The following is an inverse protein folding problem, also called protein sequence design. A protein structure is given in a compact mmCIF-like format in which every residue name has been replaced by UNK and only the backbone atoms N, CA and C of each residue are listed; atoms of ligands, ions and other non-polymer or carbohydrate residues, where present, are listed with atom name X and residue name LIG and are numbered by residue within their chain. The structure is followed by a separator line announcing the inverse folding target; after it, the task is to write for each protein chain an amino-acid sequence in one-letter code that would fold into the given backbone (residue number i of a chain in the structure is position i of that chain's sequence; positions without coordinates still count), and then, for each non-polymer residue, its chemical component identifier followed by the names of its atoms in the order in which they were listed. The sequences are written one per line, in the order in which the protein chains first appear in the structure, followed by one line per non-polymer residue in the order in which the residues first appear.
data_IF_364466489715
#
_entry.id   IF_364466489715
#
_cell.length_a   1.000
_cell.length_b   1.000
_cell.length_c   1.000
_cell.angle_alpha   90.00
_cell.angle_beta   90.00
_cell.angle_gamma   90.00
#
_symmetry.space_group_name_H-M   'P 1'
#
loop_
_entity.id
_entity.type
_entity.pdbx_description
1 polymer ?
#
# COMPACT_ATOMS: atom_id res chain seq x y z
N UNK A 1 -5.32 15.42 -17.93
CA UNK A 1 -4.56 14.72 -16.64
C UNK A 1 -4.11 13.84 -16.51
N UNK A 2 -3.06 12.59 -17.30
CA UNK A 2 -3.00 11.46 -16.60
C UNK A 2 -2.81 11.44 -15.07
N UNK A 3 -3.92 10.72 -14.62
CA UNK A 3 -4.03 10.42 -13.35
C UNK A 3 -2.84 9.77 -12.88
N UNK A 4 -1.73 10.60 -11.85
CA UNK A 4 -0.90 9.81 -11.40
C UNK A 4 -0.67 8.40 -10.64
N UNK A 5 -0.03 7.51 -10.44
CA UNK A 5 0.43 6.40 -9.65
C UNK A 5 -0.88 6.72 -8.31
N UNK A 6 -1.80 5.87 -7.97
CA UNK A 6 -2.22 6.34 -6.66
C UNK A 6 -1.74 6.04 -5.61
N UNK A 7 -0.60 5.73 -5.67
CA UNK A 7 0.26 5.90 -4.58
C UNK A 7 1.20 6.07 -4.99
N UNK A 8 2.94 6.86 -3.61
CA UNK A 8 4.03 6.96 -4.50
C UNK A 8 4.74 6.08 -2.82
N UNK A 9 5.91 5.29 -3.36
CA UNK A 9 6.95 4.65 -2.42
C UNK A 9 8.00 5.29 -1.87
N UNK A 10 8.41 5.34 -0.45
CA UNK A 10 9.74 6.27 -0.12
C UNK A 10 10.31 5.25 0.40
N UNK A 11 11.48 4.31 -0.06
CA UNK A 11 12.37 3.78 0.83
C UNK A 11 13.25 4.49 2.10
N UNK A 12 13.01 3.89 3.30
CA UNK A 12 13.11 4.45 4.18
C UNK A 12 14.64 3.38 4.89
N UNK A 13 14.86 2.52 4.42
CA UNK A 13 15.50 1.91 4.43
C UNK A 13 15.93 0.40 5.15
N UNK A 14 16.35 -0.54 4.95
CA UNK A 14 16.52 -1.86 6.18
C UNK A 14 14.83 -2.44 5.10
N UNK A 15 14.38 -2.47 4.23
CA UNK A 15 13.09 -3.14 3.62
C UNK A 15 11.85 -2.02 4.02
N UNK A 16 12.25 -1.30 4.54
CA UNK A 16 11.25 -0.31 4.92
C UNK A 16 10.10 0.89 3.92
N UNK A 17 8.79 1.08 3.70
CA UNK A 17 8.85 1.37 2.55
C UNK A 17 7.68 2.40 3.64
N UNK A 18 7.88 3.62 2.98
CA UNK A 18 6.28 4.55 3.54
C UNK A 18 5.76 4.59 2.01
N UNK A 19 4.46 4.20 1.78
CA UNK A 19 3.03 4.48 1.25
C UNK A 19 2.41 6.17 1.31
N UNK A 20 2.74 6.44 0.53
CA UNK A 20 1.60 7.78 0.71
C UNK A 20 0.74 7.84 -0.45
N UNK A 21 -0.76 7.94 0.28
CA UNK A 21 -1.51 8.54 -0.50
C UNK A 21 -1.67 9.75 -1.59
N UNK A 22 -1.16 9.04 -2.79
CA UNK A 22 -1.75 10.21 -4.17
C UNK A 22 -2.97 10.47 -4.84
N UNK A 23 -3.90 9.77 -4.16
CA UNK A 23 -5.09 9.45 -5.27
C UNK A 23 -5.53 10.76 -5.54
N UNK A 24 -6.04 11.07 -4.60
CA UNK A 24 -6.50 12.63 -4.02
C UNK A 24 -7.67 12.24 -3.68
N UNK A 25 -8.31 11.10 -2.94
CA UNK A 25 -9.14 10.66 -2.10
C UNK A 25 -9.18 9.68 -0.88
N UNK A 26 -10.11 9.63 -0.21
CA UNK A 26 -9.89 8.80 0.86
C UNK A 26 -9.64 7.38 0.64
N UNK A 27 -8.66 6.22 0.92
CA UNK A 27 -8.68 5.25 0.67
C UNK A 27 -9.02 3.99 1.74
N UNK A 28 -9.81 3.06 1.57
CA UNK A 28 -10.16 2.33 2.42
C UNK A 28 -9.89 0.22 1.99
N UNK A 29 -9.85 -0.53 3.51
CA UNK A 29 -9.38 -1.71 2.94
C UNK A 29 -8.38 -1.72 2.37
N UNK A 30 -7.23 -1.20 2.87
CA UNK A 30 -6.08 -1.67 2.17
C UNK A 30 -5.48 -2.60 2.57
N UNK A 31 -4.97 -3.30 1.33
CA UNK A 31 -4.80 -4.80 1.82
C UNK A 31 -2.91 -5.20 0.71
N UNK A 32 -2.01 -5.42 1.44
CA UNK A 32 -0.81 -5.60 0.62
C UNK A 32 -0.46 -7.16 0.32
N UNK A 33 -0.61 -7.59 -0.92
CA UNK A 33 -0.53 -8.70 -1.86
C UNK A 33 0.81 -9.07 -2.07
N UNK A 34 1.74 -9.90 -1.36
CA UNK A 34 2.99 -10.09 -1.63
C UNK A 34 3.15 -11.06 -3.17
N UNK A 35 4.33 -10.95 -4.10
CA UNK A 35 4.48 -12.15 -4.74
C UNK A 35 5.98 -12.09 -4.87
N UNK A 36 6.27 -13.36 -5.69
CA UNK A 36 7.48 -14.20 -5.89
C UNK A 36 8.17 -14.24 -4.31
N UNK A 37 7.49 -14.66 -3.52
CA UNK A 37 7.85 -14.99 -1.97
C UNK A 37 8.61 -13.72 -0.88
N UNK A 38 7.92 -12.91 -1.25
CA UNK A 38 8.03 -11.86 -0.86
C UNK A 38 7.55 -11.53 0.49
N UNK A 39 8.29 -11.44 1.57
CA UNK A 39 7.67 -10.96 3.42
C UNK A 39 7.39 -9.90 3.18
N UNK A 40 6.16 -9.76 4.33
CA UNK A 40 5.29 -8.30 4.48
C UNK A 40 4.84 -8.06 5.09
N UNK A 41 5.24 -6.98 6.36
CA UNK A 41 4.96 -6.68 7.78
C UNK A 41 4.00 -5.08 7.83
N UNK A 42 3.09 -5.33 7.82
CA UNK A 42 2.14 -3.71 7.96
C UNK A 42 2.43 -3.30 9.48
N UNK A 43 3.59 -1.49 9.38
CA UNK A 43 3.09 -1.30 11.14
C UNK A 43 2.20 -1.29 11.23
N UNK A 44 1.91 -1.56 12.76
CA UNK A 44 0.79 -1.53 13.36
C UNK A 44 -0.67 -2.18 12.78
N UNK A 45 -0.18 -3.38 12.09
CA UNK A 45 -1.17 -3.60 10.74
C UNK A 45 -1.22 -5.00 11.05
N UNK A 46 -1.83 -6.19 10.38
CA UNK A 46 -2.43 -7.31 10.56
C UNK A 46 -1.20 -7.89 9.96
N UNK A 47 -0.05 -8.54 10.67
CA UNK A 47 1.13 -9.02 10.43
C UNK A 47 0.90 -10.50 9.47
N UNK A 48 -0.09 -10.87 9.48
CA UNK A 48 -0.69 -12.14 8.64
C UNK A 48 -1.03 -11.84 7.71
N UNK A 49 -1.74 -12.72 6.30
CA UNK A 49 -2.39 -12.62 5.24
C UNK A 49 -4.01 -12.01 5.84
N UNK A 50 -4.37 -10.81 5.49
CA UNK A 50 -4.44 -10.18 4.51
C UNK A 50 -3.61 -9.21 4.74
N UNK A 51 -2.80 -8.98 5.49
CA UNK A 51 -1.54 -7.82 5.43
C UNK A 51 -2.14 -6.44 5.67
N UNK A 52 -2.66 -6.49 6.22
CA UNK A 52 -3.89 -5.21 5.91
C UNK A 52 -3.56 -3.73 6.97
N UNK A 53 -3.74 -2.96 6.39
CA UNK A 53 -3.47 -1.58 6.91
C UNK A 53 -4.66 -0.97 8.19
N UNK A 54 -4.15 -0.60 9.35
CA UNK A 54 -5.82 -1.09 10.36
C UNK A 54 -6.67 -0.03 10.12
N UNK A 55 -6.22 1.15 9.51
CA UNK A 55 -7.20 2.46 9.21
C UNK A 55 -7.22 2.63 7.56
N UNK A 56 -7.88 3.12 7.34
CA UNK A 56 -8.16 4.05 6.12
C UNK A 56 -7.18 4.86 5.93
N UNK A 57 -6.61 5.58 4.89
CA UNK A 57 -5.77 6.50 4.64
C UNK A 57 -5.94 7.85 3.90
N UNK A 58 -6.30 8.89 4.04
CA UNK A 58 -6.48 10.38 3.89
C UNK A 58 -5.69 10.04 2.77
N UNK A 59 -6.50 10.89 1.85
CA UNK A 59 -5.35 11.72 0.97
C UNK A 59 -3.93 12.82 1.26
N UNK A 60 -2.96 12.11 0.90
CA UNK A 60 -1.46 12.78 1.48
C UNK A 60 -0.89 11.97 3.04
N UNK A 61 -2.00 11.37 3.38
CA UNK A 61 -1.74 10.29 4.52
C UNK A 61 -0.61 9.43 4.16
N UNK A 62 0.08 8.70 4.90
CA UNK A 62 0.78 7.35 4.86
C UNK A 62 0.43 6.27 5.57
N UNK A 63 1.30 5.05 5.51
CA UNK A 63 1.13 4.34 6.17
C UNK A 63 2.78 3.60 6.14
N UNK A 64 3.51 2.49 6.79
CA UNK A 64 4.71 2.14 6.39
C UNK A 64 4.33 0.70 6.98
N UNK A 65 5.48 0.07 5.60
CA UNK A 65 5.47 -1.72 5.91
C UNK A 65 6.61 -2.03 5.60
N UNK A 66 6.91 -3.39 6.06
CA UNK A 66 8.26 -4.36 5.49
C UNK A 66 8.24 -4.66 4.72
N UNK A 67 8.63 -4.54 3.55
CA UNK A 67 8.93 -5.48 2.33
C UNK A 67 10.45 -6.00 1.71
N UNK A 68 10.46 -7.50 1.75
CA UNK A 68 11.72 -8.02 1.37
C UNK A 68 11.19 -8.94 0.61
N UNK A 69 11.89 -8.61 -0.93
CA UNK A 69 11.67 -9.90 -1.90
C UNK A 69 11.34 -8.80 -3.20
N UNK A 70 10.27 -9.84 -3.96
CA UNK A 70 10.57 -8.70 -5.01
C UNK A 70 9.14 -7.48 -5.37
N UNK A 71 8.07 -7.79 -4.34
CA UNK A 71 7.18 -6.39 -4.21
C UNK A 71 6.06 -7.32 -3.54
N UNK A 72 5.19 -6.02 -4.12
CA UNK A 72 3.32 -5.90 -3.77
C UNK A 72 2.52 -5.64 -4.16
N UNK A 73 1.29 -6.29 -4.52
CA UNK A 73 0.41 -5.45 -5.36
C UNK A 73 -0.47 -4.81 -3.74
N UNK A 74 -0.45 -3.28 -3.82
CA UNK A 74 -1.55 -2.71 -3.46
C UNK A 74 -2.93 -2.70 -3.75
N UNK A 75 -4.04 -3.50 -2.75
CA UNK A 75 -5.44 -3.21 -3.24
C UNK A 75 -5.99 -2.21 -2.00
N UNK A 76 -7.09 -1.26 -2.59
CA UNK A 76 -7.80 -0.39 -1.58
C UNK A 76 -9.16 -0.05 -2.24
N UNK A 77 -9.80 0.33 -1.11
CA UNK A 77 -11.20 0.68 -2.61
C UNK A 77 -11.52 1.91 -2.05
N UNK A 78 -12.18 2.86 -3.16
CA UNK A 78 -12.42 4.36 -2.75
C UNK A 78 -13.87 5.00 -2.73
N UNK A 79 -14.22 4.94 -1.33
CA UNK A 79 -15.57 5.51 -1.49
C UNK A 79 -15.70 6.74 -1.61
N UNK A 80 -17.10 7.27 -2.21
CA UNK A 80 -18.43 6.44 -1.55
C UNK A 80 -18.57 5.36 -2.93
N UNK A 81 -17.91 6.06 -4.04
CA UNK A 81 -17.81 4.82 -5.61
C UNK A 81 -17.50 3.09 -5.41
N UNK A 82 -16.90 2.53 -4.20
CA UNK A 82 -16.88 1.40 -3.75
C UNK A 82 -15.93 1.02 -5.03
N UNK A 83 -15.20 1.46 -5.68
CA UNK A 83 -13.97 1.59 -6.63
C UNK A 83 -12.65 1.06 -6.51
N UNK A 84 -12.68 -0.22 -6.53
CA UNK A 84 -11.40 -0.40 -6.04
C UNK A 84 -10.20 -0.61 -7.48
N UNK A 85 -8.88 0.22 -6.28
CA UNK A 85 -7.51 0.81 -6.85
C UNK A 85 -6.34 0.17 -6.61
N UNK A 86 -6.40 -0.51 -7.48
CA UNK A 86 -4.39 -1.16 -7.80
C UNK A 86 -3.37 -0.90 -8.05
N UNK A 87 -2.54 -0.85 -7.55
CA UNK A 87 -1.25 -0.44 -7.78
C UNK A 87 -0.02 -1.23 -7.30
N UNK A 88 0.73 -1.99 -8.50
CA UNK A 88 2.09 -2.64 -8.38
C UNK A 88 3.19 -2.28 -7.95
N UNK A 89 4.03 -2.72 -6.90
CA UNK A 89 5.10 -1.79 -6.29
C UNK A 89 6.27 -3.29 -6.46
N UNK A 90 7.30 -2.87 -7.18
CA UNK A 90 8.28 -3.92 -7.15
C UNK A 90 9.69 -3.51 -6.29
N UNK A 91 10.20 -3.52 -5.80
CA UNK A 91 11.27 -3.70 -4.94
C UNK A 91 12.59 -3.22 -6.13
N UNK A 92 13.08 -2.18 -6.21
CA UNK A 92 14.07 -2.32 -7.22
C UNK A 92 15.66 -1.97 -5.98
#
# INVERSE_FOLDING_TARGET
MTAGAPWEAQSLGSGVFRFINRSGRKLVMVVLSPFDGTEVVVNNGVSEDPHAVPRPVEAGASFEAVIRGAGVRVTATAPPEMTDVYWDFEVS
#
